data_IF_526787868738
#
_entry.id   IF_526787868738
#
_cell.length_a   1.000
_cell.length_b   1.000
_cell.length_c   1.000
_cell.angle_alpha   90.00
_cell.angle_beta   90.00
_cell.angle_gamma   90.00
#
_symmetry.space_group_name_H-M   'P 1'
#
loop_
_entity.id
_entity.type
_entity.pdbx_description
1 polymer ?
#
# COMPACT_ATOMS: atom_id res chain seq x y z
N UNK A 1 14.21 -2.00 -0.56
CA UNK A 1 13.93 -2.47 1.17
C UNK A 1 14.99 -2.94 1.46
N UNK A 2 15.84 -3.85 1.34
CA UNK A 2 16.32 -5.01 1.91
C UNK A 2 18.08 -4.08 2.26
N UNK A 3 17.94 -3.00 1.93
CA UNK A 3 19.72 -2.33 2.03
C UNK A 3 19.11 -1.49 3.71
N UNK A 4 17.74 -1.20 3.59
CA UNK A 4 17.18 -0.36 4.78
C UNK A 4 17.07 -1.53 6.17
N UNK A 5 17.18 -2.75 5.96
CA UNK A 5 16.74 -3.72 7.17
C UNK A 5 17.93 -3.59 8.21
N UNK A 6 18.63 -3.12 7.84
CA UNK A 6 19.91 -2.79 9.39
C UNK A 6 19.92 -1.72 10.25
N UNK A 7 18.81 -0.19 9.74
CA UNK A 7 18.53 0.90 10.00
C UNK A 7 17.05 0.68 11.08
N UNK A 8 16.27 -0.19 10.50
CA UNK A 8 14.91 -0.63 11.13
C UNK A 8 14.74 -1.57 12.41
N UNK A 9 15.54 -2.41 12.18
CA UNK A 9 15.17 -3.62 12.94
C UNK A 9 13.87 -4.52 12.61
N UNK A 10 13.63 -4.87 13.73
CA UNK A 10 12.55 -5.62 13.83
C UNK A 10 11.13 -4.99 14.17
N UNK A 11 11.18 -4.12 14.17
CA UNK A 11 10.07 -2.58 14.39
C UNK A 11 9.16 -2.16 13.23
N UNK A 12 7.88 -2.20 13.30
CA UNK A 12 6.85 -1.56 11.83
C UNK A 12 7.43 -0.06 11.59
N UNK A 13 7.47 -0.53 10.05
CA UNK A 13 8.26 0.82 9.21
C UNK A 13 7.12 0.88 8.23
N UNK A 14 7.44 2.45 7.82
CA UNK A 14 6.51 2.93 6.28
C UNK A 14 7.67 3.12 5.44
N UNK A 15 7.09 2.81 4.47
CA UNK A 15 7.73 3.01 2.97
C UNK A 15 7.05 4.13 1.92
N UNK A 16 7.93 5.24 1.65
CA UNK A 16 7.37 6.46 1.00
C UNK A 16 7.87 6.18 -0.51
N UNK A 17 7.59 6.52 -1.69
CA UNK A 17 8.09 6.83 -2.86
C UNK A 17 8.47 8.32 -3.19
N UNK A 18 9.48 9.12 -3.21
CA UNK A 18 9.61 10.06 -3.67
C UNK A 18 9.05 10.94 -4.61
N UNK A 19 8.41 9.60 -5.71
CA UNK A 19 8.26 10.19 -6.55
C UNK A 19 6.54 9.96 -6.96
N UNK A 20 5.84 9.63 -5.73
CA UNK A 20 4.31 9.17 -5.58
C UNK A 20 4.12 10.41 -4.67
N UNK A 21 3.32 11.80 -5.27
CA UNK A 21 2.94 13.31 -4.29
C UNK A 21 1.50 12.67 -4.21
N UNK A 22 0.91 12.08 -3.10
CA UNK A 22 -0.48 12.09 -2.15
C UNK A 22 -0.81 13.37 -1.46
N UNK A 23 -1.92 13.93 -2.24
CA UNK A 23 -2.51 15.21 -1.47
C UNK A 23 -3.73 14.51 -0.82
N UNK A 24 -4.22 15.02 -0.05
CA UNK A 24 -5.35 14.99 0.81
C UNK A 24 -5.44 15.65 2.27
N UNK A 25 -6.46 15.81 2.85
CA UNK A 25 -6.81 16.52 4.32
C UNK A 25 -6.22 15.57 5.51
N UNK A 26 -6.38 14.29 5.09
CA UNK A 26 -5.39 13.67 6.27
C UNK A 26 -4.33 12.99 5.57
N UNK A 27 -3.51 13.14 6.49
CA UNK A 27 -2.14 12.51 5.35
C UNK A 27 -2.24 10.86 4.90
N UNK A 28 -1.55 10.50 3.73
CA UNK A 28 -2.03 9.23 3.25
C UNK A 28 -1.34 8.29 4.00
N UNK A 29 -0.55 8.86 4.77
CA UNK A 29 0.46 7.49 5.63
C UNK A 29 -0.34 7.30 6.59
N UNK A 30 -1.20 8.62 7.38
CA UNK A 30 -1.81 8.23 8.90
C UNK A 30 -2.86 7.37 8.87
N UNK A 31 -3.42 7.19 7.55
CA UNK A 31 -4.56 6.36 7.51
C UNK A 31 -3.97 4.84 6.93
N UNK A 32 -2.91 4.62 7.08
CA UNK A 32 -2.36 3.40 6.85
C UNK A 32 -1.92 2.96 8.16
N UNK A 33 -1.29 3.73 8.82
CA UNK A 33 -1.10 3.80 10.05
C UNK A 33 -2.48 3.16 10.79
N UNK A 34 -3.29 4.25 10.72
CA UNK A 34 -4.46 3.60 11.91
C UNK A 34 -5.16 2.26 11.07
N UNK A 35 -5.08 1.82 10.18
CA UNK A 35 -5.34 0.53 9.33
C UNK A 35 -4.13 -0.92 10.21
N UNK A 36 -2.73 -0.38 10.05
CA UNK A 36 -2.17 -1.25 10.68
C UNK A 36 -2.43 -1.34 12.04
N UNK A 37 -2.62 -0.37 13.29
CA UNK A 37 -2.89 -0.34 14.64
C UNK A 37 -4.21 -1.20 14.66
N UNK A 38 -5.18 -1.51 13.52
CA UNK A 38 -6.69 -2.11 14.02
C UNK A 38 -5.91 -3.67 13.62
N UNK A 39 -5.34 -3.86 12.61
CA UNK A 39 -5.38 -5.29 12.10
C UNK A 39 -4.10 -5.67 12.20
N UNK A 40 -2.94 -5.14 12.95
CA UNK A 40 -1.72 -5.69 13.04
C UNK A 40 -0.95 -6.17 11.78
N UNK A 41 -1.63 -6.23 10.21
CA UNK A 41 -1.33 -6.85 9.28
C UNK A 41 -0.25 -6.02 7.93
N UNK A 42 0.51 -6.13 7.86
CA UNK A 42 0.65 -5.13 6.21
C UNK A 42 0.07 -4.56 5.66
N UNK A 43 -0.16 -3.13 5.27
CA UNK A 43 -0.52 -1.92 4.60
C UNK A 43 -0.40 -1.42 3.88
N UNK A 44 -0.90 -1.94 2.79
CA UNK A 44 -0.27 -0.58 1.24
C UNK A 44 -1.68 -0.28 1.14
N UNK A 45 -1.25 1.59 0.20
CA UNK A 45 -1.71 2.48 -0.04
C UNK A 45 -2.39 1.82 -1.90
N UNK A 46 -3.46 1.72 -1.86
CA UNK A 46 -3.97 1.53 -3.22
C UNK A 46 -5.08 2.56 -3.86
N UNK A 47 -4.44 3.04 -5.42
CA UNK A 47 -5.55 3.91 -5.94
C UNK A 47 -5.93 3.15 -7.27
N UNK A 48 -7.30 3.19 -8.10
CA UNK A 48 -8.04 2.88 -8.50
C UNK A 48 -7.54 3.74 -9.85
N UNK A 49 -6.90 2.82 -10.79
CA UNK A 49 -6.11 3.33 -12.45
C UNK A 49 -7.31 2.98 -13.60
N UNK A 50 -7.10 3.81 -14.75
CA UNK A 50 -7.40 3.51 -16.08
C UNK A 50 -7.09 1.98 -16.45
N UNK A 51 -7.60 0.91 -17.51
CA UNK A 51 -7.71 -0.25 -17.41
C UNK A 51 -6.43 0.17 -18.48
N UNK A 52 -6.04 1.50 -19.27
CA UNK A 52 -5.18 1.68 -19.92
C UNK A 52 -3.70 2.26 -19.05
N UNK A 53 -3.48 2.22 -18.22
CA UNK A 53 -2.47 2.47 -17.11
C UNK A 53 -2.10 1.16 -16.95
N UNK A 54 -3.00 0.33 -16.50
CA UNK A 54 -2.55 -1.16 -15.86
C UNK A 54 -1.41 -1.63 -16.00
N UNK A 55 -1.00 -1.50 -17.16
CA UNK A 55 0.62 -1.88 -17.49
C UNK A 55 1.93 -1.01 -17.17
N UNK A 56 1.23 -0.01 -16.22
CA UNK A 56 3.04 0.67 -15.66
C UNK A 56 2.51 0.62 -14.43
N UNK A 57 1.95 -0.14 -13.56
CA UNK A 57 1.53 -0.36 -12.01
C UNK A 57 1.35 -1.83 -11.89
N UNK A 58 1.91 -2.21 -10.20
CA UNK A 58 1.23 -3.31 -9.81
C UNK A 58 0.00 -3.24 -9.74
N UNK A 59 -1.00 -4.59 -10.02
CA UNK A 59 -2.15 -4.57 -9.73
C UNK A 59 -2.72 -5.34 -8.63
N UNK A 60 -3.72 -5.20 -7.56
CA UNK A 60 -4.08 -6.12 -6.44
C UNK A 60 -4.81 -7.05 -7.33
N UNK A 61 -4.90 -8.35 -6.97
CA UNK A 61 -6.60 -9.43 -6.99
C UNK A 61 -6.94 -9.17 -5.41
N UNK A 62 -7.91 -8.60 -5.43
CA UNK A 62 -8.40 -8.52 -3.77
C UNK A 62 -9.41 -9.89 -3.78
N UNK A 63 -8.79 -10.68 -2.64
CA UNK A 63 -9.73 -11.51 -2.22
C UNK A 63 -10.93 -11.38 -1.60
N UNK A 64 -11.28 -10.16 -0.41
CA UNK A 64 -12.44 -9.59 0.01
C UNK A 64 -12.56 -8.06 0.12
N UNK A 65 -13.82 -7.26 0.39
CA UNK A 65 -13.75 -5.81 0.00
C UNK A 65 -14.50 -5.36 1.75
N UNK A 66 -13.83 -4.76 2.47
CA UNK A 66 -14.82 -4.64 3.53
C UNK A 66 -14.67 -2.60 3.92
N UNK A 67 -15.72 -2.17 3.00
CA UNK A 67 -15.60 -0.39 2.87
C UNK A 67 -14.68 -0.18 2.15
N UNK A 68 -13.61 0.44 2.41
CA UNK A 68 -12.27 0.75 1.76
C UNK A 68 -11.10 -0.19 2.20
N UNK A 69 -11.50 -0.98 2.89
CA UNK A 69 -9.99 -2.35 3.22
C UNK A 69 -10.20 -3.26 1.82
N UNK A 70 -9.08 -3.97 1.10
CA UNK A 70 -8.90 -4.85 0.44
C UNK A 70 -8.02 -5.95 0.93
N UNK A 71 -8.55 -7.52 1.13
CA UNK A 71 -7.68 -7.86 1.49
C UNK A 71 -7.30 -8.39 0.07
N UNK A 72 -5.50 -8.64 -0.12
CA UNK A 72 -5.09 -8.43 -1.37
C UNK A 72 -4.94 -10.26 -1.29
N UNK A 73 -5.31 -10.93 -2.48
CA UNK A 73 -4.57 -12.19 -2.68
C UNK A 73 -3.40 -12.43 -3.16
N UNK A 74 -2.96 -11.35 -4.40
CA UNK A 74 -2.32 -11.89 -5.17
C UNK A 74 -1.26 -10.24 -5.67
N UNK A 75 -0.28 -10.14 -6.13
CA UNK A 75 0.08 -8.69 -6.76
C UNK A 75 0.62 -9.54 -8.30
N UNK A 76 -0.35 -8.71 -9.58
CA UNK A 76 -0.27 -8.95 -10.49
C UNK A 76 0.69 -7.63 -11.11
N UNK A 77 2.14 -8.04 -11.07
CA UNK A 77 2.78 -7.21 -12.14
C UNK A 77 2.46 -7.07 -13.18
N UNK A 78 2.57 -6.09 -14.22
CA UNK A 78 2.02 -6.04 -15.78
C UNK A 78 1.26 -7.21 -16.24
N UNK A 79 0.36 -7.06 -15.80
CA UNK A 79 -0.96 -7.81 -16.99
C UNK A 79 -1.13 -7.53 -18.29
#
# INVERSE_FOLDING_TARGET
>A
MYSARQFIGDEPFAVLLGDDIVESDTPAIKQLMEVYEETGNSVIGVQEVPESDTHRYGIIDPLSKEGRRYEVKKFVEKP
#
